data_IF_114762380809
#
_entry.id   IF_114762380809
#
_cell.length_a   1.000
_cell.length_b   1.000
_cell.length_c   1.000
_cell.angle_alpha   90.00
_cell.angle_beta   90.00
_cell.angle_gamma   90.00
#
_symmetry.space_group_name_H-M   'P 1'
#
loop_
_entity.id
_entity.type
_entity.pdbx_description
1 polymer ?
#
# COMPACT_ATOMS: atom_id res chain seq x y z
N UNK A 1 -30.72 -62.47 18.40
CA UNK A 1 -30.46 -61.31 17.30
C UNK A 1 -31.64 -60.85 16.72
N UNK A 2 -31.12 -59.68 16.77
CA UNK A 2 -31.89 -58.26 16.05
C UNK A 2 -31.38 -56.78 16.45
N UNK A 3 -30.20 -56.78 15.65
CA UNK A 3 -29.14 -55.46 15.55
C UNK A 3 -30.18 -53.96 15.54
N UNK A 4 -30.25 -53.36 16.01
CA UNK A 4 -30.86 -51.95 15.73
C UNK A 4 -29.33 -51.48 15.11
N UNK A 5 -29.74 -50.87 13.78
CA UNK A 5 -28.97 -50.50 13.45
C UNK A 5 -28.86 -48.77 13.36
N UNK A 6 -28.60 -47.83 14.29
CA UNK A 6 -28.49 -46.43 14.27
C UNK A 6 -27.84 -45.91 13.78
N UNK A 7 -28.30 -45.41 12.48
CA UNK A 7 -28.46 -44.77 11.56
C UNK A 7 -27.93 -43.50 11.83
N UNK A 8 -26.57 -42.69 11.99
CA UNK A 8 -26.29 -41.54 12.62
C UNK A 8 -27.19 -40.36 11.04
N UNK A 9 -28.27 -39.98 12.16
CA UNK A 9 -28.93 -38.70 11.51
C UNK A 9 -28.05 -37.95 10.73
N UNK A 10 -27.55 -37.06 9.76
CA UNK A 10 -26.35 -36.36 9.38
C UNK A 10 -27.00 -34.71 9.55
N UNK A 11 -26.96 -34.11 10.73
CA UNK A 11 -26.78 -33.29 11.45
C UNK A 11 -26.63 -32.06 10.10
N UNK A 12 -27.84 -31.54 9.54
CA UNK A 12 -27.88 -30.38 8.54
C UNK A 12 -26.98 -29.38 9.43
N UNK A 13 -26.01 -28.99 9.08
CA UNK A 13 -25.18 -27.84 9.16
C UNK A 13 -26.15 -26.10 8.76
N UNK A 14 -27.49 -26.17 9.50
CA UNK A 14 -28.19 -24.78 9.03
C UNK A 14 -27.82 -23.99 9.52
N UNK A 15 -27.38 -23.16 9.55
CA UNK A 15 -26.99 -21.79 9.85
C UNK A 15 -25.71 -20.99 9.89
N UNK A 16 -25.03 -20.69 9.56
CA UNK A 16 -23.85 -19.96 9.20
C UNK A 16 -24.22 -19.28 7.80
N UNK A 17 -24.98 -18.40 7.46
CA UNK A 17 -24.83 -17.55 6.35
C UNK A 17 -23.53 -16.94 5.71
N UNK A 18 -23.44 -16.24 4.48
CA UNK A 18 -21.83 -15.83 4.28
C UNK A 18 -21.12 -14.79 5.07
N UNK A 19 -21.43 -14.88 6.81
CA UNK A 19 -20.83 -14.04 7.15
C UNK A 19 -19.20 -13.92 6.91
N UNK A 20 -18.24 -14.97 6.21
CA UNK A 20 -17.24 -15.06 5.75
C UNK A 20 -16.58 -13.77 4.71
N UNK A 21 -17.95 -13.91 3.46
CA UNK A 21 -17.23 -13.27 2.74
C UNK A 21 -18.22 -11.78 3.12
N UNK A 22 -18.96 -11.48 3.44
CA UNK A 22 -19.14 -10.12 4.12
C UNK A 22 -18.04 -9.40 4.76
N UNK A 23 -17.44 -10.20 5.60
CA UNK A 23 -16.28 -9.76 5.97
C UNK A 23 -15.09 -9.58 5.39
N UNK A 24 -14.66 -10.59 4.60
CA UNK A 24 -13.63 -10.23 3.35
C UNK A 24 -14.15 -8.86 2.67
N UNK A 25 -15.32 -8.82 2.25
CA UNK A 25 -15.44 -7.41 1.40
C UNK A 25 -15.16 -6.62 2.22
N UNK A 26 -15.98 -6.27 3.68
CA UNK A 26 -15.90 -5.32 4.60
C UNK A 26 -14.06 -4.91 4.47
N UNK A 27 -13.13 -5.91 4.88
CA UNK A 27 -11.78 -5.92 4.96
C UNK A 27 -10.56 -4.96 3.44
N UNK A 28 -11.13 -5.78 2.37
CA UNK A 28 -11.25 -5.37 1.02
C UNK A 28 -11.36 -3.53 1.25
N UNK A 29 -12.58 -3.48 1.33
CA UNK A 29 -13.22 -1.75 1.50
C UNK A 29 -12.21 -1.19 1.97
N UNK A 30 -11.86 -1.59 3.21
CA UNK A 30 -11.16 -0.96 4.65
C UNK A 30 -9.41 -0.67 3.87
N UNK A 31 -9.42 -1.72 3.42
CA UNK A 31 -7.63 -1.21 2.86
C UNK A 31 -7.67 -0.41 1.62
N UNK A 32 -8.75 -0.58 1.00
CA UNK A 32 -9.05 0.39 -0.49
C UNK A 32 -9.18 1.80 0.19
N UNK A 33 -9.46 1.84 1.50
CA UNK A 33 -9.72 3.24 1.73
C UNK A 33 -8.22 3.62 2.19
N UNK A 34 -7.38 3.15 2.53
CA UNK A 34 -6.30 3.34 3.67
C UNK A 34 -5.30 3.42 2.32
N UNK A 35 -5.37 2.97 0.90
CA UNK A 35 -4.44 2.97 -0.38
C UNK A 35 -5.41 4.50 -1.11
N UNK A 36 -6.54 4.69 -0.73
CA UNK A 36 -7.03 6.34 -1.12
C UNK A 36 -6.54 7.24 -0.57
N UNK A 37 -6.31 6.79 1.03
CA UNK A 37 -5.70 8.19 1.78
C UNK A 37 -4.17 8.09 1.41
N UNK A 38 -3.74 6.96 0.90
CA UNK A 38 -2.01 6.81 0.59
C UNK A 38 -2.09 7.86 -0.50
N UNK A 39 -2.49 7.57 -1.65
CA UNK A 39 -2.96 8.44 -3.05
C UNK A 39 -3.00 9.67 -2.58
N UNK A 40 -3.71 10.44 -1.93
CA UNK A 40 -4.19 11.76 -1.12
C UNK A 40 -2.86 12.49 -0.52
N UNK A 41 -2.05 11.28 0.13
CA UNK A 41 -1.24 11.93 0.69
C UNK A 41 0.30 11.94 -0.30
N UNK A 42 0.43 10.99 -1.33
CA UNK A 42 1.62 11.16 -2.39
C UNK A 42 0.92 12.70 -3.61
N UNK A 43 -0.16 12.67 -3.70
CA UNK A 43 -0.31 13.56 -4.61
C UNK A 43 -0.31 15.10 -3.35
N UNK A 44 -0.66 15.03 -2.25
CA UNK A 44 -0.50 16.39 -1.38
C UNK A 44 1.14 16.60 -1.07
N UNK A 45 1.68 15.75 -1.28
CA UNK A 45 3.62 15.72 -1.30
C UNK A 45 4.22 16.34 -2.34
N UNK A 46 3.30 15.76 -3.28
CA UNK A 46 3.52 16.46 -5.26
C UNK A 46 3.56 17.71 -5.22
N UNK A 47 2.29 18.01 -4.53
CA UNK A 47 1.79 19.54 -4.35
C UNK A 47 2.66 20.25 -3.57
N UNK A 48 2.92 20.08 -2.45
CA UNK A 48 4.37 20.95 -1.77
C UNK A 48 5.16 20.91 -2.78
N UNK A 49 6.13 19.60 -3.01
CA UNK A 49 7.16 19.72 -3.81
C UNK A 49 7.22 20.53 -5.04
N UNK A 50 6.55 20.47 -6.28
CA UNK A 50 6.03 21.32 -6.92
C UNK A 50 5.69 22.97 -6.66
N UNK A 51 5.61 23.38 -6.04
CA UNK A 51 4.97 24.41 -4.95
C UNK A 51 7.09 24.94 -4.53
N UNK A 52 7.91 24.15 -4.12
CA UNK A 52 9.06 24.45 -3.80
C UNK A 52 9.15 24.37 -2.21
N UNK A 53 7.71 24.42 -1.65
CA UNK A 53 7.50 23.97 0.04
C UNK A 53 8.42 23.10 0.54
N UNK A 54 9.39 23.18 0.60
CA UNK A 54 10.10 21.87 0.95
C UNK A 54 10.59 22.15 2.74
N UNK A 55 10.09 22.89 3.15
CA UNK A 55 9.99 23.01 4.72
C UNK A 55 8.66 21.89 5.24
N UNK A 56 8.15 21.37 4.11
CA UNK A 56 7.03 20.75 4.44
C UNK A 56 7.47 18.93 3.77
N UNK A 57 8.40 18.83 3.68
CA UNK A 57 8.74 17.80 3.28
C UNK A 57 9.46 16.16 4.47
N UNK A 58 9.87 16.68 5.44
CA UNK A 58 9.02 15.66 6.17
C UNK A 58 8.22 15.30 6.60
N UNK A 59 7.42 16.67 7.49
CA UNK A 59 6.12 16.08 7.58
C UNK A 59 5.23 15.14 6.61
N UNK A 60 5.15 15.49 4.47
CA UNK A 60 4.53 15.04 4.16
C UNK A 60 5.01 13.57 3.63
N UNK A 61 6.20 13.69 4.20
CA UNK A 61 6.72 12.21 4.19
C UNK A 61 6.80 11.29 5.44
N UNK A 62 6.45 11.73 6.57
CA UNK A 62 6.07 11.01 7.72
C UNK A 62 4.62 10.62 7.62
N UNK A 63 3.75 11.54 7.03
CA UNK A 63 2.18 11.35 6.92
C UNK A 63 2.30 10.09 6.01
N UNK A 64 2.88 10.47 4.88
CA UNK A 64 2.78 8.78 3.83
C UNK A 64 3.32 7.82 4.77
N UNK A 65 4.17 7.52 5.34
CA UNK A 65 4.71 6.55 6.24
C UNK A 65 3.72 6.43 7.48
N UNK A 66 3.18 7.35 8.26
CA UNK A 66 1.91 6.92 9.02
C UNK A 66 0.82 6.20 7.96
N UNK A 67 0.57 6.35 7.21
CA UNK A 67 -0.03 5.18 6.11
C UNK A 67 0.20 4.05 5.71
N UNK A 68 1.26 4.10 5.64
CA UNK A 68 2.08 2.46 4.99
C UNK A 68 1.88 1.80 6.63
N UNK A 69 2.07 1.94 7.74
CA UNK A 69 1.76 1.46 8.60
C UNK A 69 0.71 1.15 8.79
N UNK A 70 -0.26 2.17 9.05
CA UNK A 70 -1.77 1.51 9.31
C UNK A 70 -2.51 0.63 7.98
N UNK A 71 -1.65 0.70 6.43
CA UNK A 71 -1.99 -0.49 5.48
C UNK A 71 -1.45 -2.04 5.94
N UNK A 72 -0.27 -2.03 6.80
CA UNK A 72 -0.21 -3.03 7.34
C UNK A 72 -1.27 -3.77 8.25
N UNK A 73 -1.48 -3.13 8.75
CA UNK A 73 -2.91 -3.77 9.38
C UNK A 73 -4.21 -4.10 9.09
N UNK A 74 -4.07 -3.71 7.67
CA UNK A 74 -5.52 -4.16 6.85
C UNK A 74 -5.12 -4.66 6.10
N UNK A 75 -3.52 -4.82 5.74
CA UNK A 75 -3.46 -6.60 5.09
C UNK A 75 -3.20 -7.49 5.40
N UNK A 76 -3.18 -7.91 6.97
CA UNK A 76 -3.27 -8.58 8.05
C UNK A 76 -4.82 -8.79 8.01
N UNK A 77 -5.97 -8.41 8.17
CA UNK A 77 -7.04 -8.57 8.53
C UNK A 77 -7.39 -8.92 7.09
N UNK A 78 -7.35 -8.73 5.78
CA UNK A 78 -7.66 -9.14 4.37
C UNK A 78 -7.16 -10.51 4.49
N UNK A 79 -6.15 -10.37 4.78
CA UNK A 79 -5.12 -12.23 4.95
C UNK A 79 -6.15 -12.93 5.76
N UNK A 80 -6.65 -12.79 6.65
CA UNK A 80 -7.30 -13.44 7.61
C UNK A 80 -8.43 -13.61 7.21
N UNK A 81 -9.52 -12.87 7.00
CA UNK A 81 -10.88 -13.07 6.52
C UNK A 81 -10.45 -13.96 4.78
N UNK A 82 -9.42 -13.71 4.03
CA UNK A 82 -9.29 -14.39 2.40
C UNK A 82 -9.10 -15.79 3.25
N UNK A 83 -8.41 -16.31 3.94
CA UNK A 83 -7.59 -17.70 4.47
C UNK A 83 -8.89 -18.48 4.53
N UNK A 84 -10.07 -17.27 5.40
CA UNK A 84 -10.93 -18.29 6.49
C UNK A 84 -12.09 -18.50 5.20
N UNK A 85 -12.84 -17.51 3.96
CA UNK A 85 -13.38 -17.82 3.32
C UNK A 85 -13.00 -18.83 2.66
N UNK A 86 -11.42 -18.56 2.00
CA UNK A 86 -11.00 -20.22 1.44
C UNK A 86 -11.34 -21.48 1.72
N UNK A 87 -11.01 -21.27 3.05
CA UNK A 87 -11.26 -23.40 3.47
C UNK A 87 -12.72 -23.26 3.52
N UNK A 88 -14.04 -22.16 3.80
CA UNK A 88 -15.06 -22.34 3.44
C UNK A 88 -15.52 -23.38 1.83
N UNK A 89 -15.23 -22.59 1.16
CA UNK A 89 -14.98 -22.83 -0.30
C UNK A 89 -14.11 -23.73 -0.80
N UNK A 90 -13.43 -24.26 -0.09
CA UNK A 90 -12.27 -25.70 -0.41
C UNK A 90 -11.30 -25.09 -1.15
N UNK A 91 -11.35 -23.90 -0.85
CA UNK A 91 -9.84 -23.43 -1.77
C UNK A 91 -8.65 -23.49 -0.80
N UNK A 92 -7.40 -23.30 -1.55
CA UNK A 92 -6.10 -23.11 -0.66
C UNK A 92 -6.16 -21.89 0.21
N UNK A 93 -5.83 -21.79 1.27
CA UNK A 93 -5.39 -20.89 2.06
C UNK A 93 -5.03 -19.83 1.52
N UNK A 94 -4.05 -19.50 0.62
CA UNK A 94 -3.36 -18.64 0.14
C UNK A 94 -4.16 -18.36 -1.45
N UNK A 95 -5.21 -18.35 -1.64
CA UNK A 95 -5.83 -18.44 -3.12
C UNK A 95 -6.04 -16.66 -2.86
N UNK A 96 -5.63 -16.32 -4.37
CA UNK A 96 -6.01 -15.50 -4.76
C UNK A 96 -7.20 -14.42 -4.59
N UNK A 97 -7.25 -13.33 -4.76
CA UNK A 97 -8.92 -12.48 -4.88
C UNK A 97 -9.16 -13.52 -6.44
N UNK A 98 -8.87 -13.70 -7.43
CA UNK A 98 -9.04 -13.68 -8.58
C UNK A 98 -9.71 -15.58 -8.70
N UNK A 99 -9.12 -16.40 -8.04
CA UNK A 99 -8.89 -17.61 -7.50
C UNK A 99 -10.42 -17.60 -6.18
N UNK A 100 -9.97 -17.16 -5.69
CA UNK A 100 -11.85 -17.14 -4.97
C UNK A 100 -12.75 -17.19 -5.05
N UNK A 101 -13.09 -15.84 -6.17
CA UNK A 101 -13.90 -15.07 -7.38
C UNK A 101 -14.44 -16.47 -8.08
N UNK A 102 -13.28 -17.02 -8.67
CA UNK A 102 -13.86 -18.49 -9.53
C UNK A 102 -14.40 -19.72 -8.56
N UNK A 103 -14.12 -19.95 -7.27
CA UNK A 103 -14.74 -20.61 -6.58
C UNK A 103 -15.89 -20.05 -5.60
N UNK A 104 -16.54 -19.15 -5.53
CA UNK A 104 -17.44 -18.61 -4.98
C UNK A 104 -18.53 -19.00 -5.25
N UNK A 105 -19.28 -19.41 -4.11
CA UNK A 105 -20.34 -20.24 -4.55
C UNK A 105 -21.95 -19.12 -5.51
N UNK A 106 -22.55 -19.70 -6.34
CA UNK A 106 -23.32 -18.99 -6.87
C UNK A 106 -24.26 -17.94 -6.16
N UNK A 107 -24.11 -17.33 -6.58
CA UNK A 107 -24.96 -15.59 -5.47
C UNK A 107 -24.19 -14.30 -5.66
N UNK A 108 -24.29 -13.58 -4.88
CA UNK A 108 -23.82 -11.99 -5.42
C UNK A 108 -22.62 -11.76 -5.29
N UNK A 109 -21.84 -12.61 -4.08
CA UNK A 109 -20.36 -12.63 -4.27
C UNK A 109 -19.52 -12.78 -5.14
N UNK A 110 -19.52 -13.31 -6.26
CA UNK A 110 -19.20 -13.40 -7.42
C UNK A 110 -18.83 -12.07 -8.27
N UNK A 111 -19.53 -11.26 -8.07
CA UNK A 111 -19.64 -10.20 -8.41
C UNK A 111 -19.13 -8.81 -7.47
N UNK A 112 -19.91 -8.76 -6.26
CA UNK A 112 -19.27 -7.99 -5.37
C UNK A 112 -17.41 -8.30 -5.00
N UNK A 113 -17.24 -9.31 -5.15
CA UNK A 113 -15.28 -9.61 -5.43
C UNK A 113 -14.37 -8.79 -6.29
N UNK A 114 -15.58 -9.31 -7.55
CA UNK A 114 -14.82 -8.50 -9.05
C UNK A 114 -15.22 -7.24 -8.79
N UNK A 115 -15.75 -6.50 -8.45
CA UNK A 115 -15.84 -4.90 -8.28
C UNK A 115 -14.69 -4.25 -7.12
N UNK A 116 -15.10 -4.79 -6.26
CA UNK A 116 -13.38 -4.56 -5.01
C UNK A 116 -12.65 -4.95 -6.34
N UNK A 117 -11.75 -6.24 -6.73
CA UNK A 117 -10.69 -6.18 -7.45
C UNK A 117 -10.44 -5.43 -8.75
N UNK A 118 -11.23 -4.86 -9.33
CA UNK A 118 -11.12 -4.13 -10.30
C UNK A 118 -10.53 -2.57 -9.99
N UNK A 119 -11.19 -2.35 -8.60
CA UNK A 119 -11.23 -1.04 -7.98
C UNK A 119 -9.71 -0.91 -7.19
N UNK A 120 -9.13 -2.29 -6.88
CA UNK A 120 -8.25 -2.20 -6.42
C UNK A 120 -6.72 -2.01 -7.56
N UNK A 121 -7.36 -2.48 -8.37
CA UNK A 121 -6.03 -2.96 -9.67
C UNK A 121 -5.90 -1.11 -9.64
N UNK A 122 -7.19 -0.07 -10.19
CA UNK A 122 -6.91 1.14 -10.51
C UNK A 122 -6.32 1.75 -9.17
N UNK A 123 -6.45 1.38 -7.99
CA UNK A 123 -5.56 1.96 -6.87
C UNK A 123 -4.39 2.07 -7.36
N UNK A 124 -3.99 0.57 -7.71
CA UNK A 124 -2.57 0.02 -7.51
C UNK A 124 -1.82 1.20 -9.01
N UNK A 125 -2.45 1.22 -9.49
CA UNK A 125 -1.87 1.91 -10.72
C UNK A 125 -1.64 3.21 -10.89
N UNK A 126 -2.69 4.03 -9.81
CA UNK A 126 -3.01 5.29 -9.81
C UNK A 126 -1.56 5.45 -8.55
N UNK A 127 -1.75 4.95 -7.33
CA UNK A 127 0.10 4.52 -6.65
C UNK A 127 0.82 4.48 -7.36
N UNK A 128 0.83 3.90 -8.04
CA UNK A 128 2.28 3.59 -8.71
C UNK A 128 2.56 4.78 -9.48
N UNK A 129 1.59 5.48 -10.57
CA UNK A 129 1.92 6.56 -11.28
C UNK A 129 2.50 7.55 -10.17
N UNK A 130 2.26 7.65 -8.78
CA UNK A 130 1.82 9.24 -7.75
C UNK A 130 3.40 9.12 -7.40
N UNK A 131 3.33 7.61 -6.63
CA UNK A 131 4.67 7.34 -6.40
C UNK A 131 6.05 7.61 -7.29
N UNK A 132 6.04 7.10 -8.77
CA UNK A 132 6.99 7.50 -9.24
C UNK A 132 7.04 8.71 -9.73
N UNK A 133 6.10 9.82 -9.96
CA UNK A 133 6.03 11.58 -10.39
C UNK A 133 6.52 11.92 -9.25
N UNK A 134 6.77 11.64 -7.84
CA UNK A 134 7.52 11.94 -6.30
C UNK A 134 8.86 11.49 -6.56
N UNK A 135 9.25 10.75 -6.96
CA UNK A 135 10.45 9.94 -6.97
C UNK A 135 10.90 10.66 -8.03
N UNK A 136 10.86 11.19 -9.13
CA UNK A 136 11.25 11.52 -10.09
C UNK A 136 11.96 13.36 -9.52
N UNK A 137 10.52 13.55 -9.06
CA UNK A 137 10.98 15.14 -8.57
C UNK A 137 11.65 15.31 -7.52
N UNK A 138 11.75 14.07 -6.41
CA UNK A 138 12.52 14.08 -5.10
C UNK A 138 14.25 13.59 -5.65
N UNK A 139 14.50 12.80 -6.44
CA UNK A 139 15.80 12.79 -7.31
C UNK A 139 16.43 13.94 -7.67
N UNK A 140 15.33 15.09 -8.62
CA UNK A 140 15.79 15.82 -9.17
C UNK A 140 16.09 17.16 -8.31
N UNK A 141 15.41 17.32 -7.26
CA UNK A 141 15.84 18.43 -6.34
C UNK A 141 17.34 17.71 -5.10
N UNK A 142 17.40 16.15 -5.20
CA UNK A 142 18.51 15.74 -4.57
C UNK A 142 19.84 16.10 -5.59
N UNK A 143 19.93 15.71 -7.01
CA UNK A 143 20.87 16.39 -7.85
C UNK A 143 21.11 17.59 -7.43
N UNK A 144 20.11 18.66 -7.90
CA UNK A 144 20.36 19.80 -7.81
C UNK A 144 20.86 20.29 -6.29
N UNK A 145 20.75 19.96 -4.98
CA UNK A 145 20.91 20.06 -4.10
C UNK A 145 22.69 19.98 -3.80
N UNK A 146 22.87 18.29 -3.97
CA UNK A 146 24.34 17.99 -4.50
C UNK A 146 24.80 18.87 -5.27
N UNK A 147 24.99 19.00 -6.36
CA UNK A 147 25.08 20.02 -7.44
C UNK A 147 25.56 21.29 -6.58
N UNK A 148 24.61 22.28 -5.49
CA UNK A 148 25.15 23.40 -4.58
C UNK A 148 25.92 23.45 -4.13
N UNK A 149 26.15 21.99 -3.57
CA UNK A 149 27.16 21.90 -2.24
C UNK A 149 28.50 21.60 -2.74
N UNK A 150 28.35 21.13 -4.06
CA UNK A 150 29.94 20.78 -4.41
C UNK A 150 30.27 21.97 -5.13
N UNK A 151 29.25 23.26 -6.00
CA UNK A 151 29.74 24.45 -6.42
C UNK A 151 30.14 25.87 -5.81
N UNK A 152 29.80 25.32 -4.41
CA UNK A 152 30.30 26.27 -3.64
C UNK A 152 32.07 26.03 -4.06
N UNK A 153 33.02 25.35 -4.89
CA UNK A 153 33.96 25.37 -4.55
C UNK A 153 34.99 25.69 -5.49
N UNK A 154 34.31 26.73 -6.38
CA UNK A 154 35.33 28.00 -7.24
C UNK A 154 34.73 28.81 -8.19
N UNK A 155 34.62 30.08 -7.75
CA UNK A 155 35.68 30.66 -8.56
C UNK A 155 36.50 32.16 -7.89
N UNK A 156 37.41 32.28 -7.43
CA UNK A 156 37.84 33.43 -7.26
C UNK A 156 38.60 33.29 -5.37
N UNK A 157 39.91 33.79 -5.37
CA UNK A 157 40.08 33.52 -4.38
C UNK A 157 40.62 33.78 -2.61
N UNK A 158 38.97 34.00 -1.93
CA UNK A 158 38.75 33.84 -0.76
C UNK A 158 37.66 32.70 -0.51
N UNK A 159 38.38 31.71 -0.21
CA UNK A 159 37.05 30.55 0.80
C UNK A 159 36.59 31.32 2.10
N UNK A 160 35.45 31.90 1.92
CA UNK A 160 34.62 32.36 2.64
C UNK A 160 34.50 30.95 3.72
N UNK A 161 34.81 30.84 5.13
CA UNK A 161 34.47 29.65 5.48
C UNK A 161 32.97 29.38 5.65
N UNK A 162 31.99 28.70 5.55
CA UNK A 162 30.69 27.98 5.17
C UNK A 162 30.58 28.44 6.89
N UNK A 163 29.29 29.20 6.82
CA UNK A 163 28.65 29.11 7.88
C UNK A 163 28.09 27.91 8.71
N UNK A 164 28.48 27.54 9.62
CA UNK A 164 28.26 25.94 10.64
C UNK A 164 27.00 25.81 10.09
N UNK A 165 26.17 27.41 10.60
CA UNK A 165 24.56 26.98 10.32
C UNK A 165 23.93 26.52 8.92
N UNK A 166 24.75 26.82 8.20
CA UNK A 166 24.45 26.95 6.54
C UNK A 166 25.00 25.81 6.04
N UNK A 167 25.68 24.93 6.17
CA UNK A 167 26.49 23.61 6.48
C UNK A 167 25.40 22.48 6.79
N UNK A 168 24.74 23.38 8.10
CA UNK A 168 23.68 22.06 9.20
C UNK A 168 22.36 21.78 8.38
N UNK A 169 22.07 22.97 7.62
CA UNK A 169 20.99 23.12 7.11
C UNK A 169 20.82 22.15 5.61
N UNK A 170 22.02 22.34 5.03
CA UNK A 170 22.29 21.59 3.69
C UNK A 170 22.07 20.06 4.30
N UNK A 171 22.70 19.47 4.96
CA UNK A 171 22.93 18.20 5.66
C UNK A 171 21.48 17.87 6.31
N UNK A 172 20.62 18.80 6.58
CA UNK A 172 19.23 18.46 7.03
C UNK A 172 18.10 18.25 5.94
N UNK A 173 18.61 19.15 4.80
CA UNK A 173 17.95 19.08 3.85
C UNK A 173 18.15 17.35 3.00
N UNK A 174 19.12 16.98 3.00
CA UNK A 174 19.81 15.95 2.24
C UNK A 174 19.05 14.75 2.84
N UNK A 175 19.40 14.91 4.10
CA UNK A 175 18.74 13.52 5.27
C UNK A 175 17.19 13.67 5.10
N UNK A 176 16.82 15.01 4.77
CA UNK A 176 15.04 14.88 4.58
C UNK A 176 14.61 14.14 3.38
N UNK A 177 15.74 14.67 2.11
CA UNK A 177 14.89 14.01 0.75
C UNK A 177 15.32 12.44 0.60
N UNK A 178 16.58 11.94 1.53
CA UNK A 178 16.49 10.83 1.16
C UNK A 178 15.74 9.97 2.13
N UNK A 179 14.80 10.26 2.79
CA UNK A 179 13.90 9.93 3.60
C UNK A 179 12.40 9.87 3.30
N UNK A 180 12.62 11.10 2.32
CA UNK A 180 10.77 11.06 1.59
C UNK A 180 11.64 10.11 0.44
N UNK A 181 12.66 9.63 0.10
CA UNK A 181 12.90 8.57 -1.40
C UNK A 181 12.71 7.36 -0.31
N UNK A 182 13.27 7.13 0.59
CA UNK A 182 13.05 5.69 1.22
C UNK A 182 12.04 5.14 1.46
N UNK A 183 10.57 6.39 2.07
CA UNK A 183 9.68 6.46 2.09
C UNK A 183 8.85 6.13 1.06
N UNK A 184 8.82 6.64 0.09
CA UNK A 184 8.00 6.19 -1.25
C UNK A 184 8.23 4.87 -1.98
N UNK A 185 9.51 4.77 -1.86
CA UNK A 185 10.33 3.32 -2.25
C UNK A 185 9.33 2.25 -1.57
N UNK A 186 8.97 2.37 -0.13
CA UNK A 186 8.05 1.65 0.11
C UNK A 186 6.33 1.76 0.09
N UNK A 187 5.93 2.56 -1.03
CA UNK A 187 4.64 2.82 -1.28
C UNK A 187 4.01 1.89 -2.06
N UNK A 188 5.01 0.99 -2.55
CA UNK A 188 4.51 -0.42 -3.61
C UNK A 188 4.24 -1.49 -2.92
N UNK A 189 3.15 -1.68 -3.33
CA UNK A 189 2.32 -2.41 -2.77
C UNK A 189 2.13 -4.05 -3.26
N UNK A 190 3.25 -4.74 -3.56
CA UNK A 190 3.35 -6.31 -4.70
C UNK A 190 2.41 -7.37 -3.45
N UNK A 191 2.38 -7.07 -2.15
CA UNK A 191 1.65 -8.38 -1.42
C UNK A 191 0.17 -8.12 -2.20
N UNK A 192 0.04 -6.86 -2.16
CA UNK A 192 -1.41 -6.71 -2.50
C UNK A 192 -1.49 -7.11 -4.14
N UNK A 193 -0.49 -6.86 -4.70
CA UNK A 193 -0.71 -6.95 -6.13
C UNK A 193 -0.32 -8.58 -6.46
N UNK A 194 0.69 -9.32 -5.51
CA UNK A 194 0.30 -10.97 -5.98
C UNK A 194 -1.08 -11.58 -4.83
N UNK A 195 -1.89 -10.78 -4.16
CA UNK A 195 -2.88 -11.54 -3.79
C UNK A 195 -4.07 -11.44 -4.80
N UNK A 196 -3.94 -10.09 -6.10
CA UNK A 196 -5.26 -9.81 -6.39
C UNK A 196 -5.31 -10.80 -7.90
N UNK A 197 -3.96 -11.02 -8.47
CA UNK A 197 -3.72 -11.97 -9.71
C UNK A 197 -2.87 -13.05 -9.57
N UNK A 198 -2.31 -12.96 -8.59
CA UNK A 198 -0.96 -14.32 -8.71
C UNK A 198 0.16 -13.69 -9.20
N UNK A 199 0.20 -12.91 -9.94
CA UNK A 199 1.70 -12.26 -10.65
C UNK A 199 2.86 -12.11 -9.55
N UNK A 200 3.58 -13.48 -9.64
CA UNK A 200 5.03 -12.97 -9.21
C UNK A 200 5.50 -12.09 -10.75
N UNK A 201 6.31 -11.25 -9.99
CA UNK A 201 7.10 -10.04 -11.10
C UNK A 201 8.31 -11.34 -11.66
#
# INVERSE_FOLDING_TARGET
>A
MAEIAVTPSAGAATGMGPMGAGDLSAALWQERRQLELLLFRLETQRLHLEAGNLQWLSFTAAEVEGVLERLRFEALARSVESAAIAAEWGLPDHATLLELIGGAPAGTWPEILRDHLDTLRISLDKLSAAARTNEDTLRGLGVRHAAATSGGRAEDGARQPADTTQVLDQLTMAGTIEYALAVIGRTAQPALARYLDGTVD
#
